data_IF_824106436881
#
_entry.id   IF_824106436881
#
_cell.length_a   1.000
_cell.length_b   1.000
_cell.length_c   1.000
_cell.angle_alpha   90.00
_cell.angle_beta   90.00
_cell.angle_gamma   90.00
#
_symmetry.space_group_name_H-M   'P 1'
#
loop_
_entity.id
_entity.type
_entity.pdbx_description
1 polymer ?
#
# COMPACT_ATOMS: atom_id res chain seq x y z
N UNK A 1 19.37 30.76 18.36
CA UNK A 1 18.50 31.92 18.16
C UNK A 1 17.51 31.77 17.09
N UNK A 2 17.54 31.66 15.56
CA UNK A 2 17.27 31.91 14.78
C UNK A 2 16.16 30.28 14.31
N UNK A 3 16.23 28.71 14.75
CA UNK A 3 15.82 27.73 14.69
C UNK A 3 14.85 28.01 16.10
N UNK A 4 14.76 28.52 17.26
CA UNK A 4 13.90 28.77 17.74
C UNK A 4 12.75 29.79 17.52
N UNK A 5 13.20 30.88 16.92
CA UNK A 5 12.10 31.99 16.22
C UNK A 5 11.04 31.28 15.24
N UNK A 6 11.73 30.50 14.21
CA UNK A 6 11.50 30.17 13.42
C UNK A 6 10.45 28.73 14.02
N UNK A 7 10.70 27.82 14.48
CA UNK A 7 10.22 26.69 15.49
C UNK A 7 8.54 27.89 16.01
N UNK A 8 8.78 28.69 16.87
CA UNK A 8 7.86 29.35 17.27
C UNK A 8 6.38 29.78 16.52
N UNK A 9 7.16 30.46 15.40
CA UNK A 9 6.28 30.91 14.27
C UNK A 9 5.77 29.68 13.14
N UNK A 10 6.29 28.47 13.49
CA UNK A 10 5.68 27.74 12.79
C UNK A 10 4.41 26.76 14.02
N UNK A 11 4.63 26.75 15.02
CA UNK A 11 3.93 26.10 16.26
C UNK A 11 2.88 27.17 16.33
N UNK A 12 2.88 28.58 16.27
CA UNK A 12 1.89 29.67 16.49
C UNK A 12 0.81 29.09 15.26
N UNK A 13 1.70 29.31 14.28
CA UNK A 13 1.04 28.98 12.75
C UNK A 13 0.12 27.83 12.77
N UNK A 14 0.44 26.78 13.42
CA UNK A 14 0.08 25.17 13.35
C UNK A 14 -1.37 25.22 14.54
N UNK A 15 -0.82 26.06 15.37
CA UNK A 15 -1.80 26.05 16.08
C UNK A 15 -3.26 26.57 16.00
N UNK A 16 -2.92 27.87 15.08
CA UNK A 16 -3.98 28.67 14.27
C UNK A 16 -4.91 27.78 13.11
N UNK A 17 -4.57 26.69 12.68
CA UNK A 17 -5.18 25.84 12.31
C UNK A 17 -6.71 25.05 12.47
N UNK A 18 -7.00 24.95 14.04
CA UNK A 18 -7.51 24.63 14.44
C UNK A 18 -7.89 22.92 14.66
N UNK A 19 -6.94 22.56 14.16
CA UNK A 19 -7.12 20.97 14.51
C UNK A 19 -7.63 20.47 16.25
N UNK A 20 -8.12 18.92 16.16
CA UNK A 20 -8.71 18.57 17.24
C UNK A 20 -7.48 18.29 18.49
N UNK A 21 -7.62 18.58 19.71
CA UNK A 21 -6.85 18.16 20.32
C UNK A 21 -6.57 16.74 20.72
N UNK A 22 -7.58 16.06 20.54
CA UNK A 22 -7.67 14.67 20.54
C UNK A 22 -6.66 14.16 19.50
N UNK A 23 -6.50 14.68 18.61
CA UNK A 23 -5.41 14.15 17.23
C UNK A 23 -4.36 14.83 17.73
N UNK A 24 -4.35 15.64 17.75
CA UNK A 24 -2.78 16.69 18.63
C UNK A 24 -2.44 15.31 19.17
N UNK A 25 -2.84 14.96 20.23
CA UNK A 25 -2.65 14.14 21.27
C UNK A 25 -2.07 13.11 20.81
N UNK A 26 -2.57 12.57 19.61
CA UNK A 26 -2.72 11.15 19.40
C UNK A 26 -1.18 10.62 18.84
N UNK A 27 -1.32 11.87 17.48
CA UNK A 27 0.04 12.23 16.67
C UNK A 27 1.50 12.61 17.42
N UNK A 28 1.45 13.02 18.56
CA UNK A 28 2.47 13.17 19.75
C UNK A 28 2.90 11.67 20.19
N UNK A 29 1.89 11.25 20.55
CA UNK A 29 2.19 9.83 21.43
C UNK A 29 2.64 8.83 20.32
N UNK A 30 1.89 8.66 19.25
CA UNK A 30 2.26 7.86 17.95
C UNK A 30 3.55 8.21 16.74
N UNK A 31 4.22 9.25 17.22
CA UNK A 31 5.63 9.86 17.00
C UNK A 31 6.02 8.74 17.96
N UNK A 32 6.15 8.98 19.12
CA UNK A 32 7.30 8.26 20.40
C UNK A 32 7.13 7.06 20.33
N UNK A 33 5.77 6.16 19.74
CA UNK A 33 5.56 4.71 19.91
C UNK A 33 6.49 4.29 18.52
N UNK A 34 5.91 5.30 17.32
CA UNK A 34 6.66 4.80 15.82
C UNK A 34 8.41 4.81 15.83
N UNK A 35 8.78 5.46 16.98
CA UNK A 35 10.79 5.75 17.37
C UNK A 35 10.70 4.71 17.98
N UNK A 36 10.14 4.13 19.06
CA UNK A 36 10.16 2.84 20.07
C UNK A 36 10.17 2.01 18.57
N UNK A 37 9.44 1.76 17.99
CA UNK A 37 9.04 0.03 17.37
C UNK A 37 10.13 0.13 16.17
N UNK A 38 10.68 1.41 15.31
CA UNK A 38 11.57 1.47 14.80
C UNK A 38 13.03 1.20 15.11
N UNK A 39 13.20 1.34 16.44
CA UNK A 39 14.55 1.58 16.93
C UNK A 39 14.73 0.12 17.71
N UNK A 40 13.19 -0.61 18.01
CA UNK A 40 13.15 -2.00 18.91
C UNK A 40 14.36 -3.27 16.93
N UNK A 41 13.45 -3.18 16.23
CA UNK A 41 14.13 -3.26 14.90
C UNK A 41 13.17 -4.47 14.80
N UNK A 42 13.29 -5.44 13.65
CA UNK A 42 12.87 -6.42 13.23
C UNK A 42 14.67 -7.45 13.16
N UNK A 43 14.40 -8.54 14.07
CA UNK A 43 15.61 -9.83 14.01
C UNK A 43 14.95 -10.25 12.63
N UNK A 44 16.79 -10.36 11.92
CA UNK A 44 16.77 -10.57 10.25
C UNK A 44 17.49 -12.28 9.85
N UNK A 45 17.27 -12.84 9.23
CA UNK A 45 17.78 -13.92 9.01
C UNK A 45 18.83 -13.89 7.94
N UNK A 46 19.98 -13.31 7.83
CA UNK A 46 20.99 -13.00 7.36
C UNK A 46 21.45 -14.23 6.34
N UNK A 47 21.69 -15.56 6.80
CA UNK A 47 22.02 -16.53 6.36
C UNK A 47 20.56 -16.99 5.03
N UNK A 48 19.68 -17.04 5.35
CA UNK A 48 18.30 -17.62 4.06
C UNK A 48 18.28 -16.65 3.53
N UNK A 49 18.55 -15.28 3.78
CA UNK A 49 18.56 -13.68 2.94
C UNK A 49 19.99 -13.95 1.54
N UNK A 50 21.18 -14.46 2.16
CA UNK A 50 21.73 -14.62 1.12
C UNK A 50 21.86 -16.22 0.18
N UNK A 51 20.83 -17.18 0.86
CA UNK A 51 20.67 -18.02 0.19
C UNK A 51 19.47 -17.75 -0.58
N UNK A 52 18.32 -17.04 -0.29
CA UNK A 52 17.05 -16.45 -1.19
C UNK A 52 17.68 -15.94 -2.15
N UNK A 53 18.96 -14.78 -2.01
CA UNK A 53 19.82 -13.97 -3.07
C UNK A 53 19.72 -14.72 -3.86
N UNK A 54 20.64 -15.65 -3.62
CA UNK A 54 21.73 -16.06 -4.61
C UNK A 54 20.47 -17.22 -5.42
N UNK A 55 19.29 -17.40 -5.07
CA UNK A 55 18.15 -18.22 -5.91
C UNK A 55 17.61 -17.40 -6.80
N UNK A 56 17.52 -16.05 -5.87
CA UNK A 56 16.83 -14.86 -7.09
C UNK A 56 17.69 -14.14 -8.43
N UNK A 57 19.12 -14.42 -8.21
CA UNK A 57 20.32 -13.77 -8.63
C UNK A 57 20.12 -14.49 -9.95
N UNK A 58 20.03 -15.71 -9.69
CA UNK A 58 20.45 -17.55 -10.97
C UNK A 58 18.86 -17.47 -12.07
N UNK A 59 17.88 -16.83 -11.24
CA UNK A 59 16.27 -16.92 -11.63
C UNK A 59 16.74 -15.56 -12.88
N UNK A 60 16.70 -14.53 -12.37
CA UNK A 60 17.53 -13.54 -13.24
C UNK A 60 18.29 -13.70 -14.27
N UNK A 61 19.40 -14.36 -14.15
CA UNK A 61 20.65 -14.55 -14.64
C UNK A 61 19.63 -15.28 -16.05
N UNK A 62 19.09 -15.98 -15.67
CA UNK A 62 18.53 -17.48 -16.49
C UNK A 62 18.00 -16.43 -17.59
N UNK A 63 17.01 -15.30 -16.69
CA UNK A 63 15.81 -14.75 -17.69
C UNK A 63 16.58 -13.84 -18.57
N UNK A 64 17.69 -13.31 -18.18
CA UNK A 64 18.08 -12.23 -18.93
C UNK A 64 18.74 -12.93 -20.02
N UNK A 65 19.48 -14.15 -20.09
CA UNK A 65 20.02 -15.02 -21.62
C UNK A 65 18.48 -15.12 -22.50
N UNK A 66 18.98 -13.96 -23.31
CA UNK A 66 18.15 -13.68 -24.38
C UNK A 66 16.71 -12.94 -24.33
N UNK A 67 16.71 -12.28 -23.30
CA UNK A 67 15.83 -10.93 -23.29
C UNK A 67 16.33 -9.78 -23.95
N UNK A 68 17.30 -9.68 -24.15
CA UNK A 68 17.78 -8.67 -25.26
C UNK A 68 17.66 -9.03 -26.55
N UNK A 69 17.83 -9.87 -26.68
CA UNK A 69 17.13 -10.82 -28.29
C UNK A 69 15.55 -11.20 -28.16
N UNK A 70 15.17 -10.57 -27.45
CA UNK A 70 13.37 -11.04 -27.04
C UNK A 70 12.55 -10.45 -28.56
N UNK A 71 13.08 -9.19 -29.09
CA UNK A 71 12.82 -8.61 -30.02
C UNK A 71 13.30 -8.11 -31.13
N UNK A 72 13.58 -8.85 -32.43
CA UNK A 72 14.54 -8.01 -33.49
C UNK A 72 14.75 -6.92 -32.95
N UNK A 73 16.26 -6.14 -33.78
CA UNK A 73 16.54 -4.95 -33.35
C UNK A 73 15.76 -4.14 -34.67
N UNK A 74 15.70 -3.18 -34.27
CA UNK A 74 15.13 -1.82 -35.02
C UNK A 74 16.24 -1.16 -35.93
N UNK A 75 16.11 -0.35 -36.91
CA UNK A 75 16.58 0.56 -37.26
C UNK A 75 15.90 2.30 -37.17
N UNK A 76 16.71 3.34 -36.45
CA UNK A 76 15.76 4.48 -36.63
C UNK A 76 16.79 5.68 -37.55
N UNK A 77 15.96 6.24 -38.23
CA UNK A 77 16.66 6.95 -39.30
C UNK A 77 16.27 8.62 -38.84
N UNK A 78 17.38 9.52 -38.69
CA UNK A 78 17.41 10.93 -38.42
C UNK A 78 17.81 11.24 -39.53
N UNK A 79 16.92 12.43 -40.29
CA UNK A 79 17.88 13.14 -41.18
C UNK A 79 17.95 14.69 -40.33
N UNK A 80 18.81 15.33 -40.41
CA UNK A 80 19.85 16.47 -40.27
C UNK A 80 20.28 16.91 -41.02
N UNK A 81 20.88 18.40 -40.86
CA UNK A 81 21.26 19.18 -42.30
C UNK A 81 22.32 19.78 -41.14
N UNK A 82 23.70 19.42 -41.80
CA UNK A 82 25.24 19.24 -41.18
C UNK A 82 25.43 21.15 -41.42
N UNK A 83 25.57 21.49 -40.16
CA UNK A 83 25.71 23.27 -40.29
C UNK A 83 27.23 23.42 -40.79
N UNK A 84 28.11 22.28 -41.02
CA UNK A 84 29.74 22.39 -41.37
C UNK A 84 30.30 20.82 -42.37
N UNK A 85 31.04 21.09 -43.29
CA UNK A 85 31.50 20.00 -43.55
C UNK A 85 32.02 19.05 -42.64
N UNK A 86 31.96 17.72 -42.75
CA UNK A 86 32.93 16.82 -42.22
C UNK A 86 32.90 15.27 -43.17
N UNK A 87 34.20 15.27 -43.76
CA UNK A 87 34.71 14.62 -44.77
C UNK A 87 35.26 13.17 -44.11
N UNK A 88 35.47 13.07 -42.44
CA UNK A 88 35.55 11.89 -41.93
C UNK A 88 34.02 10.97 -41.72
N UNK A 89 32.69 11.78 -41.89
CA UNK A 89 31.37 11.40 -40.92
C UNK A 89 30.29 11.79 -42.45
N UNK A 90 31.31 12.06 -43.77
CA UNK A 90 30.47 11.97 -45.31
C UNK A 90 29.45 13.67 -45.29
N UNK A 91 29.96 14.32 -44.37
CA UNK A 91 28.66 15.04 -43.96
C UNK A 91 28.99 16.86 -44.84
N UNK A 92 28.08 17.02 -45.82
CA UNK A 92 27.92 18.25 -46.78
C UNK A 92 27.23 18.75 -45.60
N UNK A 93 27.65 20.48 -45.99
CA UNK A 93 27.32 21.70 -45.19
C UNK A 93 25.79 21.94 -45.89
N UNK A 94 24.89 21.93 -45.40
CA UNK A 94 23.16 22.05 -46.38
C UNK A 94 22.39 21.52 -46.66
N UNK A 95 23.32 20.20 -47.08
CA UNK A 95 22.54 19.18 -47.13
C UNK A 95 21.94 17.91 -46.66
N UNK A 96 20.38 17.41 -46.80
CA UNK A 96 20.44 16.62 -45.37
C UNK A 96 20.99 15.23 -45.59
N UNK A 97 21.42 15.22 -44.31
CA UNK A 97 22.08 13.85 -44.33
C UNK A 97 21.36 12.50 -43.27
N UNK A 98 21.31 11.67 -43.71
CA UNK A 98 20.40 10.61 -43.33
C UNK A 98 21.32 9.58 -41.82
N UNK A 99 21.22 9.59 -40.54
CA UNK A 99 22.00 8.80 -39.68
C UNK A 99 20.71 7.94 -39.62
N UNK A 100 21.54 6.71 -39.49
CA UNK A 100 21.38 5.49 -39.49
C UNK A 100 21.47 4.71 -38.60
N UNK A 101 20.73 4.65 -37.44
CA UNK A 101 21.40 3.72 -35.93
C UNK A 101 20.43 2.62 -35.80
N UNK A 102 21.37 1.13 -35.80
CA UNK A 102 20.45 0.20 -35.70
C UNK A 102 20.65 0.16 -33.75
N UNK A 103 19.25 -0.49 -33.15
CA UNK A 103 18.44 -0.23 -32.12
C UNK A 103 18.37 -1.69 -31.81
N UNK A 104 18.48 -2.24 -30.68
CA UNK A 104 18.93 -3.38 -29.96
C UNK A 104 17.79 -3.28 -28.91
N UNK A 105 17.18 -4.09 -28.79
CA UNK A 105 16.29 -4.27 -26.86
C UNK A 105 16.56 -3.94 -26.54
N UNK A 106 16.19 -2.57 -25.35
CA UNK A 106 16.29 -3.11 -23.53
C UNK A 106 15.58 -3.33 -23.00
N UNK A 107 15.46 -4.47 -21.92
CA UNK A 107 14.08 -5.10 -21.33
C UNK A 107 14.62 -4.06 -20.48
N UNK A 108 15.48 -2.96 -19.43
CA UNK A 108 15.33 -2.21 -19.07
C UNK A 108 14.21 -1.03 -19.04
N UNK A 109 13.99 -0.38 -20.40
CA UNK A 109 13.92 0.34 -21.24
C UNK A 109 12.03 0.14 -21.65
N UNK A 110 11.64 1.08 -20.71
CA UNK A 110 10.02 1.06 -20.65
C UNK A 110 9.35 1.73 -22.00
N UNK A 111 10.15 2.62 -22.80
CA UNK A 111 9.81 3.00 -24.05
C UNK A 111 10.08 1.63 -25.33
N UNK A 112 11.58 0.95 -25.23
CA UNK A 112 11.84 -0.18 -26.11
C UNK A 112 10.69 -1.28 -25.79
N UNK A 113 10.04 -1.58 -24.29
CA UNK A 113 9.12 -2.27 -24.99
C UNK A 113 7.66 -1.87 -25.28
N UNK A 114 7.30 -0.38 -24.63
CA UNK A 114 6.28 -0.04 -25.88
C UNK A 114 6.02 -0.31 -27.07
N UNK A 115 7.65 0.39 -27.80
CA UNK A 115 7.63 0.30 -29.18
C UNK A 115 7.75 -0.98 -29.60
N UNK A 116 8.17 -2.18 -28.91
CA UNK A 116 8.03 -3.04 -29.45
C UNK A 116 6.40 -4.14 -29.42
N UNK A 117 6.05 -4.00 -28.39
CA UNK A 117 4.88 -4.83 -28.23
C UNK A 117 3.67 -4.08 -29.19
N UNK A 118 4.00 -2.65 -29.40
CA UNK A 118 2.95 -1.59 -30.48
C UNK A 118 3.59 -2.07 -31.82
N UNK A 119 4.57 -2.40 -32.15
CA UNK A 119 4.89 -2.86 -33.35
C UNK A 119 4.66 -4.28 -33.97
N UNK A 120 4.94 -5.25 -32.92
CA UNK A 120 4.80 -6.53 -32.93
C UNK A 120 3.42 -7.23 -33.24
N UNK A 121 2.46 -7.05 -31.63
CA UNK A 121 1.37 -7.10 -31.93
C UNK A 121 0.23 -6.32 -31.96
N UNK A 122 0.52 -5.07 -32.52
CA UNK A 122 -0.22 -3.87 -32.77
C UNK A 122 -1.20 -3.07 -31.53
N UNK A 123 -0.42 -3.47 -29.99
CA UNK A 123 -0.48 -3.67 -28.80
C UNK A 123 -1.14 -1.82 -28.23
N UNK A 124 -2.40 -1.58 -28.26
CA UNK A 124 -2.52 -0.19 -27.75
C UNK A 124 -2.66 -0.02 -26.48
N UNK A 125 -2.10 0.79 -25.41
CA UNK A 125 -1.83 1.34 -24.46
C UNK A 125 -2.97 1.93 -23.88
N UNK A 126 -3.53 1.44 -22.69
CA UNK A 126 -4.84 2.28 -22.21
C UNK A 126 -4.60 2.78 -21.13
N UNK A 127 -3.72 3.12 -20.52
CA UNK A 127 -3.05 4.05 -19.36
C UNK A 127 -1.52 4.52 -20.30
N UNK A 128 -1.37 5.82 -19.69
CA UNK A 128 -0.22 6.64 -19.95
C UNK A 128 0.54 7.55 -18.87
N UNK A 129 1.82 7.28 -18.50
CA UNK A 129 2.64 8.63 -17.69
C UNK A 129 1.72 9.95 -18.15
N UNK A 130 2.26 10.72 -16.84
CA UNK A 130 2.50 11.87 -17.16
C UNK A 130 3.05 12.75 -18.51
N UNK A 131 4.08 12.27 -19.21
CA UNK A 131 4.85 12.46 -20.26
C UNK A 131 4.43 11.56 -21.52
N UNK A 132 3.14 11.00 -21.41
CA UNK A 132 2.58 10.61 -22.33
C UNK A 132 2.78 9.34 -23.16
N UNK A 133 3.56 8.23 -22.24
CA UNK A 133 4.24 6.86 -22.53
C UNK A 133 3.25 6.31 -21.75
N UNK A 134 3.32 5.06 -22.34
CA UNK A 134 2.49 3.89 -21.58
C UNK A 134 3.12 3.68 -20.50
N UNK A 135 2.26 3.18 -19.79
CA UNK A 135 2.75 3.03 -18.73
C UNK A 135 2.65 1.33 -18.75
N UNK A 136 3.50 1.02 -18.02
CA UNK A 136 4.51 -0.08 -18.19
C UNK A 136 4.99 -1.29 -16.61
N UNK A 137 4.31 -1.46 -16.24
CA UNK A 137 4.88 -2.38 -15.05
C UNK A 137 3.96 -3.66 -15.00
N UNK A 138 4.86 -4.53 -13.93
CA UNK A 138 4.53 -6.01 -13.83
C UNK A 138 2.95 -6.27 -14.13
N UNK A 139 1.75 -5.66 -13.39
CA UNK A 139 0.74 -5.87 -13.58
C UNK A 139 0.11 -5.99 -15.15
N UNK A 140 0.13 -4.37 -15.59
CA UNK A 140 0.34 -4.68 -17.18
C UNK A 140 1.02 -5.47 -18.13
N UNK A 141 2.18 -5.56 -18.04
CA UNK A 141 2.85 -7.28 -18.76
C UNK A 141 2.30 -8.71 -18.42
N UNK A 142 1.81 -8.88 -17.12
CA UNK A 142 1.02 -10.06 -16.57
C UNK A 142 0.16 -10.18 -17.30
N UNK A 143 -0.86 -9.30 -17.58
CA UNK A 143 -2.50 -9.21 -17.88
C UNK A 143 -2.46 -9.75 -19.61
N UNK A 144 -1.10 -9.31 -20.28
CA UNK A 144 -0.82 -9.52 -21.59
C UNK A 144 -0.26 -10.96 -22.15
N UNK A 145 -1.66 -11.49 -23.10
CA UNK A 145 -1.35 -12.83 -23.68
C UNK A 145 -0.19 -12.96 -24.33
N UNK A 146 1.17 -12.31 -23.93
CA UNK A 146 2.36 -12.12 -25.17
C UNK A 146 3.46 -13.04 -24.43
N UNK A 147 3.88 -14.18 -24.87
CA UNK A 147 5.22 -14.69 -24.37
C UNK A 147 6.12 -13.69 -23.74
N UNK A 148 6.48 -12.36 -25.06
CA UNK A 148 7.51 -11.71 -24.08
C UNK A 148 7.31 -10.96 -23.12
N UNK A 149 5.78 -10.52 -23.29
CA UNK A 149 5.09 -9.54 -21.80
C UNK A 149 5.69 -10.58 -20.35
N UNK A 150 4.93 -11.77 -20.70
CA UNK A 150 5.43 -12.83 -19.58
C UNK A 150 6.42 -12.83 -19.23
N UNK A 151 7.51 -13.20 -19.64
CA UNK A 151 8.76 -12.92 -19.32
C UNK A 151 9.56 -11.98 -18.76
N UNK A 152 9.11 -10.57 -19.35
CA UNK A 152 9.36 -9.11 -18.99
C UNK A 152 8.57 -8.93 -17.05
N UNK A 153 7.67 -9.45 -17.49
CA UNK A 153 6.84 -9.51 -15.74
C UNK A 153 7.45 -10.20 -14.93
N UNK A 154 7.88 -11.18 -15.38
CA UNK A 154 8.79 -12.19 -14.13
C UNK A 154 10.30 -11.62 -14.12
N UNK A 155 10.84 -11.04 -15.10
CA UNK A 155 12.20 -9.93 -14.86
C UNK A 155 11.87 -8.95 -13.97
N UNK A 156 11.11 -8.36 -14.22
CA UNK A 156 10.11 -6.95 -13.54
C UNK A 156 10.31 -7.69 -11.79
N UNK A 157 9.52 -8.60 -11.65
CA UNK A 157 9.22 -9.15 -10.63
C UNK A 157 10.24 -9.79 -9.71
N UNK A 158 11.47 -10.26 -10.16
CA UNK A 158 12.70 -10.42 -9.85
C UNK A 158 13.74 -9.09 -9.14
N UNK A 159 13.60 -8.24 -10.16
CA UNK A 159 14.16 -7.24 -10.20
C UNK A 159 14.17 -6.47 -8.68
N UNK A 160 12.63 -6.14 -8.68
CA UNK A 160 11.96 -6.08 -7.71
C UNK A 160 12.56 -6.38 -6.28
N UNK A 161 12.21 -7.87 -6.16
CA UNK A 161 12.67 -8.44 -5.05
C UNK A 161 14.01 -8.65 -5.03
N UNK A 162 15.20 -8.61 -5.89
CA UNK A 162 16.41 -8.23 -5.79
C UNK A 162 16.68 -6.97 -4.97
N UNK A 163 16.16 -6.05 -6.04
CA UNK A 163 15.76 -4.49 -5.07
C UNK A 163 15.68 -4.09 -3.71
N UNK A 164 14.97 -4.91 -3.59
CA UNK A 164 14.32 -5.11 -1.71
C UNK A 164 15.39 -6.03 -0.96
N UNK A 165 15.61 -6.89 -1.26
CA UNK A 165 16.46 -7.73 -1.06
C UNK A 165 18.05 -7.22 -0.32
N UNK A 166 18.42 -6.88 -1.51
CA UNK A 166 20.12 -7.18 -1.60
C UNK A 166 21.16 -5.80 -2.31
N UNK A 167 20.39 -5.65 -3.66
CA UNK A 167 20.89 -4.52 -4.76
C UNK A 167 20.35 -3.18 -4.37
N UNK A 168 18.95 -2.82 -3.99
CA UNK A 168 18.49 -1.50 -3.86
C UNK A 168 19.54 -0.80 -2.46
N UNK A 169 19.17 0.88 -2.63
CA UNK A 169 19.74 1.54 -2.15
C UNK A 169 19.13 1.45 -0.43
N UNK A 170 18.15 0.79 -0.56
CA UNK A 170 17.63 0.56 1.03
C UNK A 170 16.97 -1.12 1.26
N UNK A 171 18.01 -1.89 0.18
CA UNK A 171 18.02 -3.01 0.56
C UNK A 171 18.14 -3.51 1.84
N UNK A 172 17.28 -4.79 2.39
CA UNK A 172 17.23 -5.34 3.65
C UNK A 172 18.70 -5.54 4.18
N UNK A 173 19.49 -6.37 3.32
CA UNK A 173 21.03 -6.88 3.56
C UNK A 173 21.74 -5.93 3.82
N UNK A 174 21.35 -4.73 3.51
CA UNK A 174 22.02 -3.28 3.61
C UNK A 174 21.71 -2.64 4.69
N UNK A 175 20.76 -2.82 5.20
CA UNK A 175 20.07 -2.24 6.39
C UNK A 175 20.32 -2.94 7.87
N UNK A 176 21.09 -4.10 7.52
CA UNK A 176 21.01 -4.96 8.36
C UNK A 176 22.15 -4.25 9.58
N UNK A 177 21.94 -4.55 10.98
CA UNK A 177 22.82 -3.22 12.13
C UNK A 177 23.67 -4.41 12.21
N UNK A 178 24.81 -4.38 12.64
CA UNK A 178 25.43 -5.45 13.70
C UNK A 178 25.28 -6.38 14.91
N UNK A 179 23.78 -6.31 15.28
CA UNK A 179 23.09 -7.11 16.36
C UNK A 179 21.99 -7.98 15.76
N UNK A 180 22.32 -7.96 14.35
CA UNK A 180 21.30 -9.10 13.40
C UNK A 180 20.01 -8.57 13.37
N UNK A 181 19.60 -7.14 13.11
CA UNK A 181 18.56 -6.20 13.65
C UNK A 181 18.62 -5.11 12.17
N UNK A 182 17.22 -5.08 11.84
CA UNK A 182 16.87 -4.13 10.70
C UNK A 182 16.35 -3.01 11.47
N UNK A 183 16.54 -1.93 11.45
CA UNK A 183 15.80 -0.71 12.46
C UNK A 183 15.28 0.01 11.00
N UNK A 184 14.06 0.82 10.79
CA UNK A 184 13.27 1.17 10.06
C UNK A 184 12.59 2.57 10.90
N UNK A 185 12.41 3.48 9.90
CA UNK A 185 11.58 4.73 10.22
C UNK A 185 9.96 4.68 10.12
N UNK A 186 9.10 4.54 10.62
CA UNK A 186 7.71 4.68 10.46
C UNK A 186 7.43 6.15 11.02
N UNK A 187 6.87 7.13 9.62
CA UNK A 187 6.07 8.87 10.17
C UNK A 187 4.11 7.77 10.25
N UNK A 188 4.12 8.58 11.86
CA UNK A 188 2.75 8.04 11.84
C UNK A 188 1.93 9.02 10.88
N UNK A 189 2.14 9.95 11.05
CA UNK A 189 1.19 10.92 9.86
C UNK A 189 2.03 11.01 8.34
N UNK A 190 2.32 10.10 7.62
CA UNK A 190 2.87 10.39 6.93
C UNK A 190 2.24 10.22 5.41
N UNK A 191 1.35 10.08 5.61
CA UNK A 191 0.13 10.16 4.28
C UNK A 191 -1.03 11.20 4.53
N UNK A 192 -1.28 11.30 3.38
CA UNK A 192 -2.44 12.61 3.66
C UNK A 192 -4.10 11.63 3.91
N UNK A 193 -3.87 10.41 4.33
CA UNK A 193 -5.38 10.06 4.96
C UNK A 193 -4.75 10.03 6.11
N UNK A 194 -3.41 10.24 6.99
CA UNK A 194 -3.11 10.05 8.05
C UNK A 194 -2.55 8.53 8.68
N UNK A 195 -2.44 7.63 7.24
CA UNK A 195 -1.66 6.68 7.60
C UNK A 195 -0.48 6.91 7.93
N UNK A 196 0.24 5.94 8.20
CA UNK A 196 1.88 5.99 8.40
C UNK A 196 2.53 5.60 7.36
N UNK A 197 3.47 6.20 6.97
CA UNK A 197 4.67 5.87 6.12
C UNK A 197 6.02 5.44 6.49
N UNK A 198 6.73 4.38 5.77
CA UNK A 198 7.54 3.69 6.46
C UNK A 198 8.64 3.74 5.11
N UNK A 199 9.71 4.25 5.94
CA UNK A 199 10.89 4.07 5.12
C UNK A 199 12.32 3.86 6.04
N UNK A 200 13.09 3.59 4.95
CA UNK A 200 14.84 3.17 4.98
C UNK A 200 14.75 2.18 6.29
N UNK A 201 14.41 1.14 5.91
CA UNK A 201 13.80 0.93 4.71
C UNK A 201 12.08 0.70 4.71
N UNK A 202 11.52 0.32 4.23
CA UNK A 202 10.08 0.52 3.73
C UNK A 202 9.58 -0.50 3.87
N UNK A 203 9.24 -1.32 5.05
CA UNK A 203 9.39 -2.87 5.72
C UNK A 203 7.58 -3.16 5.41
N UNK A 204 6.98 -1.82 5.19
CA UNK A 204 5.12 -2.13 4.47
C UNK A 204 5.18 -2.56 3.28
N UNK A 205 5.93 -2.55 2.70
CA UNK A 205 6.16 -3.21 1.01
C UNK A 205 6.57 -4.84 0.44
N UNK A 206 7.02 -5.37 2.38
CA UNK A 206 7.36 -6.83 2.19
C UNK A 206 6.47 -7.39 1.67
N UNK A 207 6.75 -8.37 0.84
CA UNK A 207 5.47 -8.78 -0.41
C UNK A 207 4.61 -10.07 0.70
N UNK A 208 3.58 -9.87 0.74
CA UNK A 208 2.36 -11.00 1.42
C UNK A 208 3.03 -12.29 0.84
N UNK A 209 2.70 -13.78 1.73
CA UNK A 209 2.66 -14.76 1.43
C UNK A 209 2.31 -16.06 0.12
N UNK A 210 1.45 -14.97 -0.10
CA UNK A 210 0.79 -15.42 -1.64
C UNK A 210 0.97 -15.15 -2.95
N UNK A 211 2.25 -13.80 -3.10
CA UNK A 211 2.73 -13.52 -3.46
C UNK A 211 4.42 -14.48 -4.13
N UNK A 212 4.58 -13.57 -5.60
CA UNK A 212 5.70 -15.21 -5.78
C UNK A 212 6.47 -14.39 -4.89
N UNK A 213 7.60 -15.41 -4.65
CA UNK A 213 8.23 -15.10 -3.08
C UNK A 213 8.27 -14.55 -1.97
N UNK A 214 7.14 -14.25 -1.99
CA UNK A 214 6.43 -13.92 -0.97
C UNK A 214 6.66 -14.28 0.81
N UNK A 215 6.48 -16.06 0.76
CA UNK A 215 6.53 -16.44 2.09
C UNK A 215 8.33 -17.09 2.58
N UNK A 216 8.65 -16.72 1.39
CA UNK A 216 10.18 -16.70 1.45
C UNK A 216 10.99 -15.49 1.78
N UNK A 217 10.00 -14.42 1.68
CA UNK A 217 10.66 -12.93 1.95
C UNK A 217 10.53 -12.82 3.23
N UNK A 218 9.12 -13.14 3.79
CA UNK A 218 8.54 -12.94 5.23
C UNK A 218 8.82 -13.96 5.77
N UNK A 219 9.71 -15.22 5.57
CA UNK A 219 10.21 -15.84 6.55
C UNK A 219 11.85 -15.63 7.02
N UNK A 220 12.23 -14.36 6.39
CA UNK A 220 13.67 -13.75 7.29
C UNK A 220 13.45 -12.48 8.25
N UNK A 221 11.77 -12.46 8.08
CA UNK A 221 12.23 -11.27 9.42
C UNK A 221 11.53 -12.44 10.53
N UNK A 222 12.44 -12.35 11.31
CA UNK A 222 12.45 -13.55 12.26
C UNK A 222 12.44 -12.15 14.18
N UNK A 223 12.43 -13.17 15.44
CA UNK A 223 12.38 -12.85 16.31
C UNK A 223 13.98 -13.45 16.99
N UNK A 224 14.24 -13.03 18.19
CA UNK A 224 15.54 -13.74 18.93
C UNK A 224 15.58 -14.86 19.08
N UNK A 225 16.80 -16.07 19.10
CA UNK A 225 16.51 -17.44 19.31
C UNK A 225 15.99 -17.52 20.38
N UNK A 226 14.88 -18.71 20.65
CA UNK A 226 13.88 -19.07 21.30
C UNK A 226 12.71 -18.06 21.71
N UNK A 227 12.17 -17.08 20.85
CA UNK A 227 11.61 -16.06 21.41
C UNK A 227 10.27 -16.45 20.29
N UNK A 228 9.26 -15.62 20.45
CA UNK A 228 8.00 -15.99 19.40
C UNK A 228 7.45 -15.03 18.94
N UNK A 229 7.02 -14.82 17.40
CA UNK A 229 6.53 -13.74 17.86
C UNK A 229 4.78 -13.65 17.47
N UNK A 230 4.37 -13.04 17.90
CA UNK A 230 2.79 -12.74 18.09
C UNK A 230 2.42 -11.73 16.53
N UNK A 231 1.59 -11.90 15.64
CA UNK A 231 1.25 -10.61 14.83
C UNK A 231 -0.39 -10.61 14.65
N UNK A 232 -1.04 -9.62 14.89
CA UNK A 232 -2.27 -9.43 15.22
C UNK A 232 -2.72 -8.22 14.15
N UNK A 233 -3.73 -8.38 13.06
CA UNK A 233 -4.48 -7.53 12.79
C UNK A 233 -6.07 -7.36 12.94
N UNK A 234 -6.34 -5.88 12.86
CA UNK A 234 -7.93 -5.74 12.76
C UNK A 234 -9.21 -6.02 11.99
N UNK A 235 -9.89 -7.29 12.16
CA UNK A 235 -10.44 -8.07 10.75
C UNK A 235 -11.63 -6.84 10.22
N UNK A 236 -11.64 -7.00 9.18
CA UNK A 236 -12.63 -6.64 8.19
C UNK A 236 -12.96 -4.71 8.92
N UNK A 237 -11.50 -3.70 8.97
CA UNK A 237 -11.56 -2.44 9.41
C UNK A 237 -12.17 -1.49 8.54
N UNK A 238 -12.05 -1.62 7.10
CA UNK A 238 -12.66 -0.88 6.18
C UNK A 238 -14.07 -0.97 5.87
N UNK A 239 -14.48 -1.82 6.20
CA UNK A 239 -16.30 -2.33 6.28
C UNK A 239 -16.98 -1.86 7.60
N UNK A 240 -16.16 -1.91 8.81
CA UNK A 240 -16.60 -1.36 10.18
C UNK A 240 -16.57 -0.04 10.11
N UNK A 241 -15.53 0.69 9.23
CA UNK A 241 -15.18 2.27 9.02
C UNK A 241 -16.22 2.51 8.65
N UNK A 242 -16.80 2.14 6.96
CA UNK A 242 -18.14 2.69 6.56
C UNK A 242 -19.46 2.49 7.62
N UNK A 243 -19.79 1.65 7.92
CA UNK A 243 -20.82 1.21 8.77
C UNK A 243 -20.85 2.05 9.95
N UNK A 244 -19.76 2.25 10.79
CA UNK A 244 -20.03 3.63 11.28
C UNK A 244 -20.25 5.05 11.19
N UNK A 245 -20.45 5.23 9.88
CA UNK A 245 -20.77 6.30 9.06
C UNK A 245 -21.75 6.55 8.32
N UNK A 246 -22.58 5.35 8.26
CA UNK A 246 -23.84 5.20 7.62
C UNK A 246 -24.90 5.98 8.86
N UNK A 247 -26.20 6.53 8.65
CA UNK A 247 -26.74 7.09 8.88
C UNK A 247 -27.91 5.89 8.89
N UNK A 248 -28.11 5.21 9.24
CA UNK A 248 -29.11 3.78 9.27
C UNK A 248 -29.28 3.32 10.56
N UNK A 249 -29.07 3.76 11.85
CA UNK A 249 -29.25 3.38 12.83
C UNK A 249 -28.99 2.35 13.01
N UNK A 250 -27.52 1.50 12.51
CA UNK A 250 -26.65 0.25 12.70
C UNK A 250 -27.62 -0.67 11.79
N UNK A 251 -28.34 -0.70 11.09
CA UNK A 251 -29.04 -2.25 10.50
C UNK A 251 -27.67 -1.97 9.37
N UNK A 252 -26.78 -1.31 8.76
CA UNK A 252 -25.83 -2.01 7.87
C UNK A 252 -24.87 -2.95 9.04
N UNK A 253 -24.25 -2.14 9.88
CA UNK A 253 -23.23 -2.78 10.63
C UNK A 253 -23.96 -4.07 11.99
N UNK A 254 -25.30 -4.67 11.78
CA UNK A 254 -26.01 -5.75 12.14
C UNK A 254 -26.34 -6.80 10.96
N UNK A 255 -25.82 -6.54 10.44
CA UNK A 255 -25.89 -7.10 8.98
C UNK A 255 -24.08 -7.81 8.52
N UNK A 256 -23.35 -6.87 9.26
CA UNK A 256 -21.68 -7.47 8.79
C UNK A 256 -21.75 -8.30 10.16
N UNK A 257 -22.65 -7.97 11.37
CA UNK A 257 -22.08 -8.48 12.73
C UNK A 257 -22.91 -10.02 12.78
N UNK A 258 -23.98 -10.13 12.21
CA UNK A 258 -25.03 -11.55 12.61
C UNK A 258 -25.23 -11.98 11.15
N UNK A 259 -25.09 -11.06 9.65
CA UNK A 259 -25.64 -11.80 8.51
C UNK A 259 -24.45 -11.96 7.66
N UNK A 260 -24.33 -12.04 6.47
CA UNK A 260 -23.75 -11.72 5.21
C UNK A 260 -23.59 -10.25 4.47
N UNK A 261 -22.62 -9.87 4.61
CA UNK A 261 -22.61 -7.97 4.64
C UNK A 261 -22.52 -8.38 2.73
N UNK A 262 -21.73 -8.98 2.87
CA UNK A 262 -21.66 -9.32 0.36
C UNK A 262 -22.61 -9.75 0.17
N UNK A 263 -23.47 -10.99 0.83
CA UNK A 263 -24.78 -10.52 0.10
C UNK A 263 -25.69 -9.67 -0.13
N UNK A 264 -25.71 -9.06 1.43
CA UNK A 264 -26.55 -7.66 1.11
C UNK A 264 -25.96 -6.89 0.03
N UNK A 265 -25.12 -6.38 -0.10
CA UNK A 265 -24.48 -5.84 -1.09
C UNK A 265 -24.51 -6.19 -2.62
N UNK A 266 -25.03 -7.61 -2.53
CA UNK A 266 -25.15 -8.61 -3.91
C UNK A 266 -26.53 -7.84 -4.32
N UNK A 267 -27.46 -8.30 -3.48
CA UNK A 267 -28.90 -8.30 -3.78
C UNK A 267 -29.46 -6.69 -4.01
N UNK A 268 -28.23 -5.81 -3.27
CA UNK A 268 -28.25 -3.89 -2.93
C UNK A 268 -27.61 -3.74 -4.94
N UNK A 269 -26.89 -4.91 -5.12
CA UNK A 269 -26.21 -4.30 -6.83
C UNK A 269 -27.15 -5.23 -7.54
N UNK A 270 -27.52 -6.04 -7.47
CA UNK A 270 -27.94 -7.04 -8.20
C UNK A 270 -26.85 -7.70 -9.15
N UNK A 271 -25.40 -7.82 -8.72
CA UNK A 271 -24.68 -8.52 -9.18
C UNK A 271 -24.71 -10.63 -8.99
N UNK A 272 -24.48 -10.67 -9.76
CA UNK A 272 -24.13 -12.24 -9.96
C UNK A 272 -23.62 -12.87 -9.01
N UNK A 273 -22.72 -12.49 -8.47
CA UNK A 273 -22.19 -13.27 -7.51
C UNK A 273 -21.42 -12.70 -6.12
N UNK A 274 -21.48 -12.94 -5.02
CA UNK A 274 -20.70 -12.54 -3.57
C UNK A 274 -19.53 -11.98 -3.97
N UNK A 275 -18.80 -12.67 -4.39
CA UNK A 275 -17.23 -12.02 -4.56
C UNK A 275 -16.97 -10.85 -5.52
N UNK A 276 -18.16 -10.78 -6.90
CA UNK A 276 -18.55 -9.24 -7.40
C UNK A 276 -18.74 -8.20 -6.53
N UNK A 277 -19.87 -8.65 -5.66
CA UNK A 277 -19.74 -7.52 -4.89
C UNK A 277 -19.09 -7.43 -3.38
N UNK A 278 -18.03 -8.25 -3.23
CA UNK A 278 -17.16 -8.10 -2.42
C UNK A 278 -16.15 -6.79 -2.92
N UNK A 279 -15.94 -7.39 -4.36
CA UNK A 279 -14.78 -6.46 -5.04
C UNK A 279 -15.41 -4.88 -5.00
N UNK A 280 -16.92 -5.07 -5.50
CA UNK A 280 -17.58 -3.78 -6.30
C UNK A 280 -17.61 -2.92 -4.40
N UNK A 281 -17.25 -3.16 -3.54
CA UNK A 281 -18.01 -1.97 -2.25
C UNK A 281 -16.43 -2.12 -1.95
N UNK A 282 -15.95 -2.58 -2.09
CA UNK A 282 -14.34 -2.28 -1.79
C UNK A 282 -13.72 -1.44 -2.83
N UNK A 283 -13.82 -1.68 -4.13
CA UNK A 283 -13.46 -0.78 -5.07
C UNK A 283 -13.99 0.82 -4.96
N UNK A 284 -15.40 0.60 -4.54
CA UNK A 284 -16.58 1.72 -4.39
C UNK A 284 -16.11 2.73 -3.21
N UNK A 285 -15.73 1.92 -1.66
CA UNK A 285 -15.23 2.43 -1.06
C UNK A 285 -13.77 3.36 -1.33
N UNK A 286 -12.69 2.83 -2.12
CA UNK A 286 -11.33 3.62 -2.53
C UNK A 286 -11.67 4.17 -3.54
N UNK A 287 -13.25 4.59 -4.03
CA UNK A 287 -13.31 5.96 -4.81
C UNK A 287 -13.37 5.47 -6.61
N UNK A 288 -13.41 4.23 -6.59
CA UNK A 288 -13.57 3.66 -7.96
C UNK A 288 -14.40 4.13 -9.08
N UNK A 289 -14.33 4.66 -9.98
CA UNK A 289 -15.39 5.34 -10.80
C UNK A 289 -15.59 4.27 -11.57
N UNK A 290 -16.95 5.21 -12.33
CA UNK A 290 -17.70 4.31 -12.40
C UNK A 290 -17.38 3.34 -14.22
N UNK A 291 -15.86 3.20 -14.71
CA UNK A 291 -15.40 2.09 -15.56
C UNK A 291 -14.69 1.27 -14.75
N UNK A 292 -14.59 1.67 -14.03
CA UNK A 292 -13.61 0.42 -12.61
C UNK A 292 -14.54 -0.26 -12.25
N UNK A 293 -15.75 0.05 -11.84
CA UNK A 293 -16.65 -0.42 -11.14
C UNK A 293 -17.65 -1.19 -12.21
N UNK A 294 -17.94 -1.06 -13.36
CA UNK A 294 -18.40 -1.54 -14.50
C UNK A 294 -18.03 -2.77 -14.96
N UNK A 295 -15.85 -2.77 -15.16
CA UNK A 295 -15.38 -3.83 -15.44
C UNK A 295 -15.46 -4.83 -14.33
N UNK A 296 -15.90 -4.65 -12.85
CA UNK A 296 -15.87 -6.19 -12.49
C UNK A 296 -17.00 -6.43 -12.39
N UNK A 297 -18.32 -6.25 -13.13
CA UNK A 297 -19.63 -6.79 -13.78
C UNK A 297 -18.89 -7.37 -14.96
N UNK A 298 -18.21 -7.51 -15.49
CA UNK A 298 -17.74 -7.61 -17.03
C UNK A 298 -18.25 -6.72 -18.20
N UNK A 299 -18.53 -5.54 -17.75
CA UNK A 299 -19.23 -4.42 -18.82
C UNK A 299 -17.99 -2.52 -18.56
N UNK A 300 -18.73 -2.16 -18.79
CA UNK A 300 -18.18 -1.03 -19.13
C UNK A 300 -18.67 0.34 -18.39
N UNK A 301 -18.31 1.62 -18.74
CA UNK A 301 -19.06 2.88 -17.17
C UNK A 301 -20.36 2.66 -17.29
N UNK A 302 -21.38 2.73 -18.41
CA UNK A 302 -22.57 2.76 -18.28
C UNK A 302 -23.37 1.58 -17.31
N UNK A 303 -22.41 -0.08 -17.16
CA UNK A 303 -23.00 -0.49 -16.01
C UNK A 303 -22.69 -0.11 -15.09
N UNK A 304 -21.25 0.07 -14.56
CA UNK A 304 -20.96 1.22 -13.56
C UNK A 304 -21.50 1.89 -12.85
N UNK A 305 -22.10 3.10 -13.55
CA UNK A 305 -23.11 3.71 -13.55
C UNK A 305 -24.44 3.63 -12.81
N UNK A 306 -25.12 2.23 -13.40
CA UNK A 306 -26.22 1.36 -13.08
C UNK A 306 -26.10 0.68 -11.82
N UNK A 307 -25.11 0.24 -11.58
CA UNK A 307 -24.71 -0.90 -10.53
C UNK A 307 -24.56 0.71 -9.05
N UNK A 308 -24.02 1.56 -8.97
CA UNK A 308 -23.91 2.50 -8.41
C UNK A 308 -25.18 3.27 -7.72
N UNK A 309 -25.57 3.11 -9.11
CA UNK A 309 -27.52 4.09 -8.72
C UNK A 309 -28.24 3.33 -7.85
N UNK A 310 -28.00 1.97 -8.70
CA UNK A 310 -29.06 0.81 -7.88
C UNK A 310 -28.59 0.42 -6.41
N UNK A 311 -27.24 0.76 -5.77
CA UNK A 311 -26.38 0.39 -4.64
C UNK A 311 -27.11 1.73 -4.09
N UNK A 312 -26.98 2.87 -4.35
CA UNK A 312 -27.18 4.50 -3.91
C UNK A 312 -29.26 4.12 -3.44
N UNK A 313 -29.62 3.38 -4.10
CA UNK A 313 -31.00 3.00 -4.37
C UNK A 313 -31.45 2.47 -3.06
N UNK A 314 -30.42 1.08 -2.59
CA UNK A 314 -31.24 0.08 -2.44
C UNK A 314 -30.43 0.51 -0.54
N UNK A 315 -29.42 1.30 -0.79
CA UNK A 315 -28.71 1.35 0.65
C UNK A 315 -28.83 3.07 0.14
N UNK A 316 -29.78 3.19 0.99
CA UNK A 316 -30.15 5.45 1.67
C UNK A 316 -28.87 5.85 1.87
N UNK A 317 -28.44 5.06 2.85
CA UNK A 317 -27.82 5.75 4.16
C UNK A 317 -26.21 6.08 3.26
N UNK A 318 -25.86 4.93 2.48
CA UNK A 318 -24.83 5.78 1.76
C UNK A 318 -24.69 6.62 0.90
N UNK A 319 -26.14 6.63 -0.02
CA UNK A 319 -26.14 7.85 -0.97
C UNK A 319 -26.11 9.01 0.26
N UNK A 320 -26.47 8.97 1.67
CA UNK A 320 -26.57 10.06 2.43
C UNK A 320 -25.10 10.62 2.99
N UNK A 321 -24.57 9.57 3.12
CA UNK A 321 -23.50 9.68 3.70
C UNK A 321 -22.17 10.62 2.29
N UNK A 322 -22.51 9.87 1.13
CA UNK A 322 -22.23 10.63 0.35
C UNK A 322 -22.24 12.16 -0.38
N UNK A 323 -23.52 12.49 0.06
CA UNK A 323 -23.94 13.61 0.04
C UNK A 323 -23.89 14.91 0.83
N UNK A 324 -23.48 13.81 2.40
CA UNK A 324 -22.97 14.90 3.57
C UNK A 324 -21.53 15.05 3.30
N UNK A 325 -21.11 14.45 2.73
CA UNK A 325 -19.55 14.28 2.76
C UNK A 325 -19.31 15.93 1.63
N UNK A 326 -19.73 15.31 0.47
CA UNK A 326 -19.92 16.98 -0.36
C UNK A 326 -20.43 18.08 0.22
N UNK A 327 -21.89 18.04 0.78
CA UNK A 327 -21.65 19.46 1.44
C UNK A 327 -20.86 19.83 2.22
N UNK A 328 -20.18 18.89 3.32
CA UNK A 328 -19.82 19.35 4.26
C UNK A 328 -17.96 20.06 3.48
N UNK A 329 -17.32 19.45 2.86
CA UNK A 329 -16.72 19.98 1.88
C UNK A 329 -16.59 21.44 0.96
N UNK A 330 -18.00 21.52 0.98
CA UNK A 330 -17.96 22.54 -0.35
C UNK A 330 -18.33 23.74 0.74
N UNK A 331 -18.47 23.42 1.81
CA UNK A 331 -18.91 24.63 2.92
C UNK A 331 -17.41 24.90 3.53
N UNK A 332 -16.61 24.23 3.51
CA UNK A 332 -15.35 24.10 4.79
C UNK A 332 -14.28 24.12 3.86
N UNK A 333 -14.09 23.83 2.70
CA UNK A 333 -12.90 23.08 2.04
C UNK A 333 -12.09 21.64 2.70
N UNK A 334 -12.43 21.30 4.08
CA UNK A 334 -12.21 19.74 4.14
C UNK A 334 -13.26 19.49 4.69
N UNK A 335 -12.91 17.74 5.25
CA UNK A 335 -14.42 17.08 6.18
C UNK A 335 -13.24 16.88 7.57
N UNK A 336 -14.34 16.41 8.35
CA UNK A 336 -13.84 15.59 9.72
C UNK A 336 -13.42 14.53 9.56
N UNK A 337 -12.48 13.95 10.07
CA UNK A 337 -11.88 12.78 10.40
C UNK A 337 -12.70 12.23 12.09
N UNK A 338 -12.82 10.88 12.42
CA UNK A 338 -13.15 10.12 13.45
C UNK A 338 -12.68 10.97 14.69
N UNK A 339 -11.66 11.27 14.87
CA UNK A 339 -10.85 11.85 16.09
C UNK A 339 -11.33 13.87 15.67
N UNK A 340 -12.17 14.11 15.00
CA UNK A 340 -12.40 15.33 15.09
C UNK A 340 -11.05 16.42 14.42
N UNK A 341 -10.21 15.65 13.56
CA UNK A 341 -9.09 15.94 12.65
C UNK A 341 -9.64 16.78 11.25
N UNK A 342 -8.80 17.85 10.66
CA UNK A 342 -9.32 18.49 9.47
C UNK A 342 -8.94 17.24 8.73
N UNK A 343 -9.90 17.31 7.18
CA UNK A 343 -8.97 16.31 6.21
C UNK A 343 -8.97 16.71 5.27
N UNK A 344 -7.84 17.31 4.69
CA UNK A 344 -7.93 17.43 3.18
C UNK A 344 -8.38 16.97 2.19
N UNK A 345 -8.94 17.12 0.72
CA UNK A 345 -8.98 16.33 -0.11
C UNK A 345 -8.78 17.22 -1.24
N UNK A 346 -8.54 15.83 -2.12
CA UNK A 346 -7.71 16.77 -3.00
C UNK A 346 -8.69 17.16 -4.61
N UNK A 347 -9.69 16.29 -4.26
CA UNK A 347 -10.70 16.04 -5.34
C UNK A 347 -12.01 15.34 -4.47
N UNK A 348 -13.47 15.84 -5.02
CA UNK A 348 -14.88 15.66 -4.88
C UNK A 348 -15.03 13.79 -4.72
N UNK A 349 -14.70 13.07 -5.89
CA UNK A 349 -14.34 11.61 -6.04
C UNK A 349 -13.72 11.17 -4.63
N UNK A 350 -12.65 11.27 -4.14
CA UNK A 350 -12.06 10.86 -3.11
C UNK A 350 -12.25 11.17 -1.83
N UNK A 351 -13.34 11.83 -1.57
CA UNK A 351 -13.81 12.34 -0.17
C UNK A 351 -14.83 11.04 1.14
N UNK A 352 -15.08 10.25 0.36
CA UNK A 352 -15.66 8.89 1.19
C UNK A 352 -14.04 7.90 1.17
N UNK A 353 -13.19 7.70 0.40
CA UNK A 353 -11.95 7.13 0.30
C UNK A 353 -10.97 7.57 1.12
N UNK A 354 -11.06 9.21 1.06
CA UNK A 354 -10.26 9.60 1.93
C UNK A 354 -10.73 9.78 3.60
N UNK A 355 -12.19 10.27 4.09
CA UNK A 355 -12.79 9.60 5.04
C UNK A 355 -12.59 7.97 5.64
N UNK A 356 -12.84 7.15 5.09
CA UNK A 356 -12.85 5.74 5.63
C UNK A 356 -11.19 4.95 5.82
N UNK A 357 -10.30 6.19 5.12
CA UNK A 357 -8.66 5.38 5.12
C UNK A 357 -8.05 6.52 6.27
N UNK A 358 -8.93 7.28 6.33
CA UNK A 358 -8.58 8.44 8.06
C UNK A 358 -8.93 7.50 9.33
N UNK A 359 -10.28 6.97 9.33
CA UNK A 359 -10.57 6.43 10.37
C UNK A 359 -10.05 4.99 10.29
N UNK A 360 -9.68 3.98 9.54
CA UNK A 360 -8.99 3.26 9.80
C UNK A 360 -7.56 3.92 10.19
N UNK A 361 -6.95 4.39 9.86
CA UNK A 361 -5.82 4.96 10.01
C UNK A 361 -6.23 5.51 11.89
N UNK A 362 -7.03 6.17 12.21
CA UNK A 362 -7.61 6.66 13.79
C UNK A 362 -7.94 5.32 14.77
N UNK A 363 -8.24 4.19 14.01
CA UNK A 363 -8.36 3.36 14.70
C UNK A 363 -7.08 2.73 15.17
N UNK A 364 -6.41 2.19 14.05
CA UNK A 364 -5.19 1.41 14.06
C UNK A 364 -3.93 2.05 15.14
N UNK A 365 -4.15 3.87 15.04
CA UNK A 365 -3.29 4.24 15.83
C UNK A 365 -3.38 4.09 17.59
N UNK A 366 -5.00 4.22 17.42
CA UNK A 366 -5.74 4.27 19.22
C UNK A 366 -5.34 2.87 19.47
N UNK A 367 -5.40 1.88 18.81
CA UNK A 367 -5.02 0.17 19.16
C UNK A 367 -3.97 0.16 19.23
N UNK A 368 -2.90 0.78 18.68
CA UNK A 368 -1.51 0.17 18.53
C UNK A 368 -0.88 1.09 19.94
N UNK A 369 -1.81 2.01 20.17
CA UNK A 369 -1.45 3.05 21.32
C UNK A 369 -1.54 2.35 22.78
N UNK A 370 -2.60 1.87 22.42
CA UNK A 370 -3.49 1.30 23.80
C UNK A 370 -2.77 -0.66 23.70
N UNK A 371 -2.72 -0.96 23.07
CA UNK A 371 -1.67 -2.90 22.52
C UNK A 371 -0.17 -1.97 23.55
N UNK A 372 0.35 -1.06 23.19
CA UNK A 372 1.83 -0.47 23.03
C UNK A 372 1.96 -0.16 25.17
N UNK A 373 0.64 0.48 25.65
CA UNK A 373 1.01 0.93 26.40
C UNK A 373 0.54 -0.74 27.48
N UNK A 374 -0.39 -1.05 27.15
CA UNK A 374 -0.70 -2.80 27.96
C UNK A 374 0.50 -3.58 27.96
N UNK A 375 1.37 -3.35 26.98
CA UNK A 375 2.30 -4.25 27.21
C UNK A 375 3.41 -4.42 27.66
N UNK A 376 3.88 -2.91 27.96
CA UNK A 376 4.83 -2.24 28.90
C UNK A 376 4.69 -2.15 29.78
N UNK A 377 3.25 -1.99 30.20
CA UNK A 377 2.90 -2.28 31.92
C UNK A 377 2.92 -3.09 32.25
N UNK A 378 2.86 -4.64 31.88
CA UNK A 378 1.89 -5.84 32.31
C UNK A 378 3.73 -6.64 32.25
N UNK A 379 4.17 -6.48 30.87
CA UNK A 379 5.04 -7.30 30.74
C UNK A 379 7.02 -6.66 30.50
N UNK A 380 6.45 -5.78 30.46
CA UNK A 380 8.19 -4.63 30.22
C UNK A 380 8.92 -5.25 29.04
N UNK A 381 9.83 -4.60 28.20
CA UNK A 381 10.40 -4.92 26.88
C UNK A 381 11.42 -6.01 27.05
N UNK A 382 12.03 -6.45 28.08
CA UNK A 382 12.62 -7.66 28.39
C UNK A 382 11.77 -8.92 27.99
N UNK A 383 10.15 -9.20 28.28
CA UNK A 383 9.65 -9.61 27.89
C UNK A 383 8.55 -9.67 26.55
N UNK A 384 8.04 -8.54 25.88
CA UNK A 384 7.89 -8.40 25.05
C UNK A 384 7.87 -7.03 24.64
N UNK A 385 7.77 -6.91 22.78
CA UNK A 385 8.24 -5.50 22.05
C UNK A 385 7.35 -5.75 21.02
N UNK A 386 6.91 -4.25 20.89
CA UNK A 386 6.23 -4.36 19.34
C UNK A 386 7.29 -4.13 18.34
N UNK A 387 7.82 -5.12 17.08
CA UNK A 387 8.68 -4.71 16.16
C UNK A 387 8.37 -4.14 14.73
N UNK A 388 6.65 -4.50 14.51
CA UNK A 388 6.39 -4.21 13.22
C UNK A 388 4.92 -2.88 13.74
N UNK A 389 4.63 -2.72 12.76
CA UNK A 389 3.13 -1.72 12.60
C UNK A 389 2.77 -1.27 11.33
N UNK A 390 2.23 -2.39 10.68
CA UNK A 390 2.24 -2.47 8.82
C UNK A 390 0.63 -1.96 8.85
N UNK A 391 -0.12 -0.84 8.67
CA UNK A 391 -1.27 -0.34 8.75
C UNK A 391 -2.76 -0.91 9.79
N UNK A 392 -3.01 -1.80 9.70
CA UNK A 392 -3.92 -2.47 10.99
C UNK A 392 -3.20 -3.71 11.21
N UNK A 393 -2.36 -4.15 11.29
CA UNK A 393 -1.49 -4.97 11.59
C UNK A 393 -0.35 -5.02 12.65
N UNK A 394 -0.32 -5.26 13.66
CA UNK A 394 1.15 -5.10 14.39
C UNK A 394 1.47 -6.81 14.56
N UNK A 395 2.94 -6.74 14.91
CA UNK A 395 3.85 -7.71 15.05
C UNK A 395 5.02 -7.30 16.48
N UNK A 396 4.97 -8.44 17.01
CA UNK A 396 4.97 -8.08 18.47
C UNK A 396 6.19 -9.70 18.67
N UNK A 397 7.29 -9.16 19.37
CA UNK A 397 8.63 -9.92 19.62
C UNK A 397 8.17 -10.83 20.94
N UNK A 398 7.95 -12.00 21.84
CA UNK A 398 7.84 -12.22 22.58
C UNK A 398 8.34 -13.58 23.13
N UNK A 399 9.42 -13.32 24.27
CA UNK A 399 10.06 -14.17 25.11
C UNK A 399 9.55 -15.46 25.22
N UNK A 400 8.44 -16.05 25.04
CA UNK A 400 7.91 -17.62 25.43
C UNK A 400 6.51 -17.58 24.74
N UNK A 401 6.26 -18.77 24.31
CA UNK A 401 4.97 -18.90 23.67
C UNK A 401 3.72 -18.44 24.50
N UNK A 402 4.11 -18.76 25.53
CA UNK A 402 2.93 -18.28 26.66
C UNK A 402 2.73 -16.64 26.94
N UNK A 403 3.65 -15.96 26.76
CA UNK A 403 3.72 -14.36 26.30
C UNK A 403 2.99 -13.99 25.31
N UNK A 404 3.60 -14.74 23.74
CA UNK A 404 2.87 -14.47 22.75
C UNK A 404 1.53 -14.97 22.61
N UNK A 405 1.00 -15.40 23.60
CA UNK A 405 -0.32 -16.09 23.53
C UNK A 405 -1.01 -14.85 24.53
N UNK A 406 -0.80 -14.07 25.32
CA UNK A 406 -0.80 -13.61 26.21
C UNK A 406 -0.78 -11.75 25.67
N UNK A 407 0.20 -11.21 24.89
CA UNK A 407 -0.05 -10.34 23.73
C UNK A 407 -0.95 -10.37 22.84
N UNK A 408 -1.63 -11.73 22.68
CA UNK A 408 -2.60 -11.91 21.41
C UNK A 408 -3.61 -11.72 22.05
N UNK A 409 -4.11 -11.83 23.39
CA UNK A 409 -5.51 -11.09 24.06
C UNK A 409 -5.19 -10.30 24.66
N UNK A 410 -4.08 -9.47 24.53
CA UNK A 410 -3.55 -8.08 25.14
C UNK A 410 -4.68 -7.42 23.53
N UNK A 411 -4.20 -7.35 22.17
CA UNK A 411 -4.25 -7.09 20.67
C UNK A 411 -5.89 -7.37 20.99
N UNK A 412 -6.51 -7.94 21.19
CA UNK A 412 -7.65 -8.43 21.08
C UNK A 412 -9.01 -7.72 22.00
N UNK A 413 -8.44 -7.58 22.80
CA UNK A 413 -8.99 -6.99 24.14
C UNK A 413 -8.88 -5.30 23.93
N UNK A 414 -7.70 -4.57 23.40
CA UNK A 414 -7.42 -3.70 23.09
C UNK A 414 -8.06 -2.71 21.65
N UNK A 415 -7.92 -3.64 20.89
CA UNK A 415 -9.47 -3.80 19.96
C UNK A 415 -10.67 -3.51 20.06
N UNK A 416 -11.09 -3.73 21.35
CA UNK A 416 -12.60 -3.79 21.64
C UNK A 416 -12.28 -2.13 22.43
N UNK A 417 -11.43 -2.05 23.09
CA UNK A 417 -11.54 -0.57 24.37
C UNK A 417 -11.04 0.61 22.92
N UNK A 418 -10.42 -0.14 22.06
CA UNK A 418 -10.40 1.73 20.81
C UNK A 418 -11.45 1.38 20.18
N UNK A 419 -12.56 0.37 19.71
CA UNK A 419 -13.93 0.66 19.92
C UNK A 419 -14.65 2.11 20.52
N UNK A 420 -14.35 1.51 22.05
CA UNK A 420 -15.48 2.17 22.86
C UNK A 420 -15.03 3.56 23.05
N UNK A 421 -13.21 3.79 22.83
CA UNK A 421 -12.52 4.89 23.24
C UNK A 421 -12.54 5.59 22.02
N UNK A 422 -13.26 5.50 20.66
CA UNK A 422 -13.37 6.28 19.21
C UNK A 422 -14.92 6.21 19.43
N UNK A 423 -15.73 5.63 20.41
CA UNK A 423 -17.33 6.03 20.08
C UNK A 423 -17.43 5.40 18.50
N UNK A 424 -16.76 3.90 18.18
CA UNK A 424 -17.21 3.42 17.24
C UNK A 424 -18.31 2.86 17.33
N UNK A 425 -20.03 2.85 16.24
CA UNK A 425 -20.81 2.34 16.38
C UNK A 425 -21.36 0.73 16.00
N UNK A 426 -20.12 -0.04 16.09
CA UNK A 426 -19.66 -0.94 16.02
C UNK A 426 -18.32 -1.81 16.80
N UNK A 427 -18.65 -3.11 17.33
CA UNK A 427 -17.13 -3.37 17.82
C UNK A 427 -16.27 -3.68 16.93
N UNK A 428 -15.16 -3.19 17.59
CA UNK A 428 -13.30 -3.36 16.26
C UNK A 428 -13.16 -4.95 16.90
N UNK A 429 -12.78 -5.93 16.41
CA UNK A 429 -12.38 -7.02 16.64
C UNK A 429 -10.41 -7.17 16.14
N UNK A 430 -9.43 -8.21 16.16
CA UNK A 430 -8.59 -8.01 15.84
C UNK A 430 -8.30 -9.84 15.74
N UNK A 431 -7.88 -10.38 15.16
CA UNK A 431 -7.18 -11.89 14.66
C UNK A 431 -5.61 -11.75 15.18
N UNK A 432 -5.01 -13.14 15.85
CA UNK A 432 -4.12 -12.89 16.20
C UNK A 432 -3.62 -14.38 15.69
N UNK A 433 -2.16 -14.50 15.76
CA UNK A 433 -1.67 -16.16 15.28
C UNK A 433 -0.02 -15.75 15.77
N UNK A 434 0.61 -17.08 16.63
CA UNK A 434 1.22 -17.13 17.24
C UNK A 434 2.71 -17.83 16.05
N UNK A 435 3.70 -17.52 16.07
CA UNK A 435 4.77 -18.25 15.41
C UNK A 435 6.18 -18.04 15.70
N UNK A 436 7.10 -17.87 14.56
CA UNK A 436 8.79 -17.44 14.84
C UNK A 436 9.03 -16.36 13.57
N UNK A 437 8.22 -16.42 12.30
CA UNK A 437 8.62 -15.46 11.30
C UNK A 437 7.20 -14.83 11.27
N UNK A 438 7.30 -14.04 10.44
CA UNK A 438 6.20 -13.17 9.81
C UNK A 438 5.31 -13.85 9.27
N UNK A 439 6.19 -14.91 8.52
CA UNK A 439 5.57 -15.85 7.31
C UNK A 439 4.89 -16.65 8.02
N UNK A 440 4.68 -16.98 9.63
CA UNK A 440 3.87 -17.78 10.30
C UNK A 440 3.12 -17.39 10.56
N UNK A 441 2.71 -16.02 11.06
CA UNK A 441 2.06 -15.20 11.70
C UNK A 441 1.38 -14.35 10.10
N UNK A 442 1.15 -14.40 9.62
CA UNK A 442 0.95 -13.99 8.28
C UNK A 442 1.26 -13.72 6.33
#
# INVERSE_FOLDING_TARGET
MQDTSVTKDLYELAMSKGFSQQSIDLEHLMASICDRIGNNGWTFDKYKAQVLYGKLAQLRSDIEQGLDELFEPWETIETFIPKRNNKTLGYIEGEPFEKRKTIHFNPGSRRHIEFCLTKKYGWKPKKFTSTGHAQIDETVLGNLQYVEAQKLADFFLLQKRIGQLAEGPQAWLKRLDDDARIRHRIVACGTVSGRAAHRSPNLAQVPKKGLKFGEECRELFTVPDGWFLTGSDLSGLELRCLAHYLPDGGDYAKQMLEGDIHLVNQKATGLPTRDQAKTFIYATMYGGGDQLIGKIAGGGAKRGKELKAAFNKNIPAFAQLQNGLRAAFEKRGYIKGLDGRHLMVRSEHKLLSQLLQSAGAIICKQWVALCDREINLKLGPDQAYIVGWIHDEIQVACKTEKVAEHVGNIARRMARETGETLKVNLPISAEYSVGRTWADTH
#
